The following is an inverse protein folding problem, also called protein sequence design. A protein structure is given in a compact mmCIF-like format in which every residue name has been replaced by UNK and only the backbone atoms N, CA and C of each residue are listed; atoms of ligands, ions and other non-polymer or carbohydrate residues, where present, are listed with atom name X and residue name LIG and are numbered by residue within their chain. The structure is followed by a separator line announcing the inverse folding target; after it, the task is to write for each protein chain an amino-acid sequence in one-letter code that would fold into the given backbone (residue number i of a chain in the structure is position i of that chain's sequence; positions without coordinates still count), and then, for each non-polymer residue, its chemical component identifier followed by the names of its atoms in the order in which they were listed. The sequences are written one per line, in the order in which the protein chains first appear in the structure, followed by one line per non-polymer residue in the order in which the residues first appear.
data_IF_761444332058
#
_entry.id   IF_761444332058
#
_cell.length_a   1.000
_cell.length_b   1.000
_cell.length_c   1.000
_cell.angle_alpha   90.00
_cell.angle_beta   90.00
_cell.angle_gamma   90.00
#
_symmetry.space_group_name_H-M   'P 1'
#
loop_
_entity.id
_entity.type
_entity.pdbx_description
1 polymer ?
#
# COMPACT_ATOMS: atom_id res chain seq x y z
N UNK A 1 8.12 -61.49 -70.14
CA UNK A 1 8.91 -62.01 -69.05
C UNK A 1 9.06 -60.84 -67.77
N UNK A 2 8.46 -61.51 -66.83
CA UNK A 2 8.78 -60.77 -65.12
C UNK A 2 8.59 -59.52 -64.36
N UNK A 3 7.43 -58.94 -64.15
CA UNK A 3 7.61 -59.40 -62.71
C UNK A 3 8.46 -57.91 -61.82
N UNK A 4 8.29 -56.74 -60.97
CA UNK A 4 8.51 -57.04 -60.06
C UNK A 4 7.46 -55.82 -59.34
N UNK A 5 6.16 -56.03 -58.53
CA UNK A 5 5.71 -55.31 -57.48
C UNK A 5 6.50 -54.74 -56.36
N UNK A 6 6.43 -53.69 -56.41
CA UNK A 6 6.76 -53.13 -54.79
C UNK A 6 5.88 -52.36 -54.19
N UNK A 7 5.58 -52.88 -52.87
CA UNK A 7 4.72 -52.21 -52.52
C UNK A 7 5.21 -50.68 -51.87
N UNK A 8 3.89 -49.99 -51.83
CA UNK A 8 3.69 -48.30 -50.55
C UNK A 8 3.30 -49.10 -49.13
N UNK A 9 4.04 -49.35 -48.39
CA UNK A 9 4.02 -49.31 -46.88
C UNK A 9 4.61 -48.67 -45.86
N UNK A 10 5.34 -47.84 -46.52
CA UNK A 10 6.52 -46.63 -45.09
C UNK A 10 6.25 -45.93 -44.86
N UNK A 11 5.71 -45.09 -45.72
CA UNK A 11 5.21 -43.68 -45.43
C UNK A 11 3.92 -43.55 -45.14
N UNK A 12 2.78 -43.52 -43.99
CA UNK A 12 1.94 -43.17 -43.63
C UNK A 12 1.94 -43.49 -42.33
N UNK A 13 3.09 -44.43 -41.64
CA UNK A 13 3.36 -43.83 -40.30
C UNK A 13 3.93 -43.45 -39.64
N UNK A 14 4.89 -42.42 -40.39
CA UNK A 14 6.06 -41.66 -40.05
C UNK A 14 5.29 -39.91 -39.78
N UNK A 15 3.99 -39.77 -41.02
CA UNK A 15 3.61 -38.91 -40.81
C UNK A 15 2.83 -38.77 -39.55
N UNK A 16 1.69 -40.01 -39.00
CA UNK A 16 1.23 -39.79 -37.83
C UNK A 16 1.84 -39.49 -36.26
N UNK A 17 3.02 -40.14 -36.56
CA UNK A 17 4.38 -39.80 -35.31
C UNK A 17 4.45 -38.37 -35.46
N UNK A 18 4.88 -37.76 -36.56
CA UNK A 18 4.98 -35.71 -36.67
C UNK A 18 3.59 -35.66 -35.95
N UNK A 19 2.17 -36.01 -36.31
CA UNK A 19 1.41 -35.08 -35.79
C UNK A 19 1.13 -35.12 -34.50
N UNK A 20 1.68 -36.45 -33.88
CA UNK A 20 1.22 -36.66 -32.36
C UNK A 20 2.57 -36.10 -31.81
N UNK A 21 3.66 -35.42 -32.32
CA UNK A 21 4.69 -35.35 -31.29
C UNK A 21 4.55 -33.78 -31.42
N UNK A 22 3.37 -33.05 -32.76
CA UNK A 22 3.35 -31.70 -32.59
C UNK A 22 2.61 -31.19 -31.44
N UNK A 23 1.33 -32.35 -31.47
CA UNK A 23 0.06 -32.47 -30.63
C UNK A 23 0.22 -32.51 -29.08
N UNK A 24 1.64 -33.17 -28.80
CA UNK A 24 2.00 -33.53 -27.58
C UNK A 24 2.54 -32.02 -27.16
N UNK A 25 3.15 -31.36 -27.73
CA UNK A 25 4.11 -30.29 -27.98
C UNK A 25 3.55 -28.99 -27.91
N UNK A 26 1.79 -28.33 -27.68
CA UNK A 26 1.25 -28.05 -27.41
C UNK A 26 -0.11 -28.21 -26.11
N UNK A 27 0.81 -29.14 -25.54
CA UNK A 27 0.04 -28.94 -23.95
C UNK A 27 0.65 -27.93 -23.66
N UNK A 28 -0.07 -26.84 -23.12
CA UNK A 28 0.30 -25.19 -23.07
C UNK A 28 1.53 -25.05 -22.00
N UNK A 29 2.80 -24.58 -21.95
CA UNK A 29 3.03 -24.01 -20.94
C UNK A 29 2.07 -23.40 -20.32
N UNK A 30 1.35 -23.37 -19.08
CA UNK A 30 0.49 -22.45 -18.12
C UNK A 30 1.41 -21.34 -18.08
N UNK A 31 1.54 -20.42 -18.44
CA UNK A 31 2.21 -19.38 -17.92
C UNK A 31 1.90 -19.16 -16.50
N UNK A 32 2.78 -19.29 -15.66
CA UNK A 32 2.99 -19.58 -14.17
C UNK A 32 2.28 -18.00 -14.29
N UNK A 33 1.39 -17.78 -13.53
CA UNK A 33 0.63 -16.76 -13.34
C UNK A 33 0.88 -15.91 -12.10
N UNK A 34 2.17 -14.91 -12.51
CA UNK A 34 2.94 -14.51 -11.71
C UNK A 34 2.21 -14.14 -10.71
N UNK A 35 2.71 -14.42 -9.04
CA UNK A 35 2.04 -14.36 -7.34
C UNK A 35 1.50 -12.61 -7.70
N UNK A 36 1.84 -11.84 -8.40
CA UNK A 36 2.39 -10.11 -8.48
C UNK A 36 1.37 -9.63 -9.67
N UNK A 37 0.20 -10.33 -9.88
CA UNK A 37 -0.37 -9.91 -11.31
C UNK A 37 -0.40 -8.02 -11.54
N UNK A 38 0.10 -7.55 -12.33
CA UNK A 38 -0.11 -5.98 -12.99
C UNK A 38 -0.99 -5.86 -14.36
N UNK A 39 -2.60 -6.02 -14.02
CA UNK A 39 -3.46 -6.26 -14.92
C UNK A 39 -3.15 -4.22 -15.18
N UNK A 40 -3.70 -3.73 -16.55
CA UNK A 40 -3.70 -2.36 -17.13
C UNK A 40 -4.58 -1.65 -16.24
N UNK A 41 -5.38 -1.71 -15.45
CA UNK A 41 -6.15 -1.12 -14.80
C UNK A 41 -5.45 0.06 -13.70
N UNK A 42 -4.08 -0.87 -13.04
CA UNK A 42 -3.22 -0.24 -11.95
C UNK A 42 -2.18 0.71 -12.54
N UNK A 43 -1.62 0.12 -13.58
CA UNK A 43 -0.62 0.50 -14.42
C UNK A 43 -0.21 2.13 -14.38
N UNK A 44 -1.48 3.32 -14.63
CA UNK A 44 -0.93 4.39 -14.11
C UNK A 44 -0.69 4.70 -12.77
N UNK A 45 -0.79 3.95 -11.61
CA UNK A 45 -0.25 4.37 -10.50
C UNK A 45 0.61 3.64 -10.14
N UNK A 46 0.97 1.86 -10.94
CA UNK A 46 2.58 1.98 -10.52
C UNK A 46 3.56 3.00 -11.22
N UNK A 47 3.24 3.52 -12.71
CA UNK A 47 3.88 4.57 -12.82
C UNK A 47 4.64 5.64 -12.26
N UNK A 48 3.29 6.23 -11.91
CA UNK A 48 3.12 7.45 -10.29
C UNK A 48 4.16 6.98 -9.09
N UNK A 49 4.08 6.15 -8.79
CA UNK A 49 5.21 5.51 -7.45
C UNK A 49 6.41 5.76 -8.31
N UNK A 50 6.71 4.67 -9.76
CA UNK A 50 8.03 4.45 -10.03
C UNK A 50 8.77 6.27 -10.13
N UNK A 51 7.68 7.22 -10.36
CA UNK A 51 8.61 8.29 -11.10
C UNK A 51 8.61 9.05 -9.16
N UNK A 52 8.05 8.66 -8.47
CA UNK A 52 8.13 9.45 -7.20
C UNK A 52 9.59 8.64 -6.68
N UNK A 53 9.43 7.64 -6.90
CA UNK A 53 10.55 6.61 -6.59
C UNK A 53 11.81 6.82 -7.55
N UNK A 54 12.03 7.65 -8.39
CA UNK A 54 12.86 7.92 -8.96
C UNK A 54 13.36 9.19 -9.63
N UNK A 55 12.42 9.79 -9.85
CA UNK A 55 12.66 11.11 -10.57
C UNK A 55 13.07 12.21 -9.92
N UNK A 56 11.32 12.33 -9.22
CA UNK A 56 11.14 13.02 -8.55
C UNK A 56 12.41 13.29 -6.87
N UNK A 57 12.50 14.37 -6.74
CA UNK A 57 13.70 14.47 -5.56
C UNK A 57 12.58 15.10 -4.31
N UNK A 58 13.29 14.80 -3.02
CA UNK A 58 12.62 15.29 -1.91
C UNK A 58 12.58 16.64 -1.71
N UNK A 59 12.78 17.86 -2.54
CA UNK A 59 11.87 19.27 -3.25
C UNK A 59 11.43 18.95 -4.20
N UNK A 60 10.77 18.25 -4.70
CA UNK A 60 9.73 18.24 -5.46
C UNK A 60 8.59 17.96 -4.95
N UNK A 61 7.25 18.69 -5.67
CA UNK A 61 5.97 18.68 -4.90
C UNK A 61 4.79 18.11 -6.08
N UNK A 62 4.37 16.80 -6.05
CA UNK A 62 3.30 16.87 -7.44
C UNK A 62 1.65 16.83 -6.65
N UNK A 63 1.25 17.91 -7.30
CA UNK A 63 -0.12 18.30 -7.00
C UNK A 63 -1.41 17.51 -7.88
N UNK A 64 -2.01 16.94 -7.14
CA UNK A 64 -2.08 15.78 -8.46
C UNK A 64 -3.79 15.49 -7.60
N UNK A 65 -4.83 15.11 -8.32
CA UNK A 65 -6.02 14.08 -8.58
C UNK A 65 -5.38 12.74 -7.49
N UNK A 66 -6.24 12.68 -6.45
CA UNK A 66 -5.74 11.64 -5.41
C UNK A 66 -6.16 10.06 -6.34
N UNK A 67 -7.26 10.40 -6.69
CA UNK A 67 -8.56 9.01 -7.13
C UNK A 67 -8.09 9.00 -8.77
N UNK A 68 -6.94 9.69 -9.24
CA UNK A 68 -6.37 9.71 -10.68
C UNK A 68 -5.28 10.40 -10.99
N UNK A 69 -4.29 9.63 -10.07
CA UNK A 69 -2.98 10.11 -10.05
C UNK A 69 -1.72 10.53 -11.07
N UNK A 70 -2.47 9.66 -11.93
CA UNK A 70 -2.19 10.40 -13.98
C UNK A 70 -2.77 12.07 -13.93
N UNK A 71 -3.32 12.50 -13.25
CA UNK A 71 -3.94 13.73 -13.25
C UNK A 71 -2.83 14.88 -12.06
N UNK A 72 -1.79 14.88 -12.85
CA UNK A 72 -0.68 16.19 -12.45
C UNK A 72 -1.46 17.38 -12.62
N UNK A 73 -1.83 18.05 -11.68
CA UNK A 73 -2.13 19.69 -11.91
C UNK A 73 -0.53 20.71 -11.83
N UNK A 74 0.56 20.48 -11.35
CA UNK A 74 1.74 21.06 -11.17
C UNK A 74 2.61 19.57 -10.51
N UNK A 75 3.95 20.09 -10.97
CA UNK A 75 5.05 19.92 -10.50
C UNK A 75 5.94 21.14 -10.15
N UNK A 76 6.11 21.18 -8.30
CA UNK A 76 6.70 22.44 -8.10
C UNK A 76 7.88 22.09 -7.27
N UNK A 77 9.15 22.77 -7.90
CA UNK A 77 10.59 22.67 -7.06
C UNK A 77 10.54 23.66 -6.17
N UNK A 78 10.95 23.08 -4.92
CA UNK A 78 10.80 23.78 -3.92
C UNK A 78 12.51 24.44 -4.09
N UNK A 79 12.97 25.48 -3.80
CA UNK A 79 14.22 26.39 -4.33
C UNK A 79 15.45 26.16 -3.34
N UNK A 80 16.64 25.68 -3.42
CA UNK A 80 17.51 25.66 -2.53
C UNK A 80 18.66 24.52 -2.75
N UNK A 81 19.20 23.95 -2.04
CA UNK A 81 19.85 23.05 -1.98
C UNK A 81 20.13 22.07 -0.58
N UNK A 82 20.34 20.55 -0.75
CA UNK A 82 20.12 19.67 0.28
C UNK A 82 18.34 19.42 0.56
N UNK A 83 18.20 18.41 1.66
CA UNK A 83 16.99 18.15 2.11
C UNK A 83 16.23 18.80 2.60
N UNK A 84 15.26 19.26 2.38
CA UNK A 84 14.19 20.58 2.69
C UNK A 84 13.86 20.32 4.03
N UNK A 85 14.23 21.74 4.79
CA UNK A 85 13.59 21.44 6.23
C UNK A 85 11.86 21.03 6.37
N UNK A 86 11.48 20.29 7.87
CA UNK A 86 10.09 19.72 8.07
C UNK A 86 9.03 21.14 7.74
N UNK A 87 9.52 22.49 8.08
CA UNK A 87 8.53 23.64 7.59
C UNK A 87 9.00 23.76 6.54
N UNK A 88 9.86 23.68 5.96
CA UNK A 88 9.89 24.20 4.46
C UNK A 88 8.48 23.02 3.75
N UNK A 89 8.41 22.29 4.13
CA UNK A 89 7.92 21.18 3.29
C UNK A 89 6.29 21.04 4.24
N UNK A 90 6.35 21.70 5.29
CA UNK A 90 4.70 21.50 5.44
C UNK A 90 4.25 22.97 5.14
N UNK A 91 4.97 24.25 4.66
CA UNK A 91 4.30 25.18 4.51
C UNK A 91 4.09 25.15 2.81
N UNK A 92 5.14 24.70 1.97
CA UNK A 92 5.02 23.98 0.93
C UNK A 92 3.61 23.43 0.02
N UNK A 93 3.46 22.46 1.14
CA UNK A 93 2.32 21.89 0.98
C UNK A 93 0.71 22.65 1.05
N UNK A 94 0.74 23.30 2.18
CA UNK A 94 -0.51 24.05 2.84
C UNK A 94 -0.09 24.94 1.61
N UNK A 95 0.53 25.68 1.33
CA UNK A 95 0.52 26.30 0.07
C UNK A 95 -0.11 26.13 -1.52
N UNK A 96 0.40 24.76 -1.66
CA UNK A 96 0.24 24.56 -2.63
C UNK A 96 -1.47 24.11 -2.72
N UNK A 97 -2.03 23.06 -2.01
CA UNK A 97 -2.90 23.05 -1.34
C UNK A 97 -3.85 24.14 -1.30
N UNK A 98 -3.88 25.19 -0.54
CA UNK A 98 -4.32 26.46 -1.09
C UNK A 98 -4.95 26.87 -2.01
N UNK A 99 -3.60 27.15 -3.29
CA UNK A 99 -3.56 27.70 -4.58
C UNK A 99 -4.59 26.79 -5.19
N UNK A 100 -4.25 25.29 -5.46
CA UNK A 100 -5.04 24.49 -6.45
C UNK A 100 -6.34 24.34 -5.97
N UNK A 101 -6.90 24.42 -4.46
CA UNK A 101 -8.32 24.47 -4.19
C UNK A 101 -9.03 25.46 -4.47
N UNK A 102 -8.75 26.99 -4.43
CA UNK A 102 -8.74 28.23 -5.14
C UNK A 102 -9.15 28.06 -6.64
N UNK A 103 -8.24 27.79 -7.50
CA UNK A 103 -8.24 27.23 -9.04
C UNK A 103 -9.43 26.64 -9.45
N UNK A 104 -9.76 25.09 -8.82
CA UNK A 104 -10.71 24.28 -8.92
C UNK A 104 -11.96 24.92 -8.58
N UNK A 105 -11.95 25.33 -7.23
CA UNK A 105 -13.06 26.58 -6.69
C UNK A 105 -13.74 27.36 -7.78
N UNK A 106 -12.58 28.12 -8.01
CA UNK A 106 -12.76 29.58 -9.59
C UNK A 106 -13.78 28.00 -10.95
N UNK A 107 -13.17 27.29 -11.40
CA UNK A 107 -13.22 26.40 -11.91
C UNK A 107 -14.60 25.83 -11.80
N UNK A 108 -15.11 25.52 -10.96
CA UNK A 108 -16.11 25.03 -10.56
C UNK A 108 -17.51 26.19 -9.88
N UNK A 109 -17.24 27.04 -10.16
CA UNK A 109 -17.91 28.40 -10.28
C UNK A 109 -18.47 28.90 -11.49
N UNK A 110 -17.30 28.84 -11.94
CA UNK A 110 -17.73 29.75 -13.78
C UNK A 110 -17.69 29.18 -14.93
N UNK A 111 -17.05 27.69 -14.73
CA UNK A 111 -16.95 26.69 -16.15
C UNK A 111 -16.17 27.26 -17.20
N UNK A 112 -15.55 29.01 -17.07
CA UNK A 112 -14.54 29.14 -17.79
C UNK A 112 -13.02 29.94 -17.52
N UNK A 113 -12.10 29.18 -17.71
CA UNK A 113 -10.45 29.47 -17.31
C UNK A 113 -10.44 31.08 -17.97
N UNK A 114 -9.93 32.08 -16.50
CA UNK A 114 -9.90 32.99 -16.47
C UNK A 114 -8.48 33.53 -17.01
N UNK A 115 -7.57 32.26 -16.41
CA UNK A 115 -5.76 33.18 -16.85
C UNK A 115 -5.39 31.68 -17.32
N UNK A 116 -3.85 31.74 -17.28
CA UNK A 116 -2.67 30.96 -17.43
C UNK A 116 -3.63 29.29 -17.08
N UNK A 117 -3.00 29.66 -15.70
CA UNK A 117 -2.85 28.42 -14.85
C UNK A 117 -4.23 27.59 -14.94
N UNK A 118 -5.19 28.01 -14.98
CA UNK A 118 -6.87 27.61 -14.96
C UNK A 118 -6.97 27.00 -16.40
N UNK A 119 -6.44 27.51 -17.26
CA UNK A 119 -6.20 27.01 -18.62
C UNK A 119 -5.74 25.88 -18.83
N UNK A 120 -4.18 25.49 -17.99
CA UNK A 120 -3.54 24.61 -17.60
C UNK A 120 -4.68 23.48 -16.76
N UNK A 121 -5.09 23.55 -15.82
CA UNK A 121 -5.80 22.71 -15.00
C UNK A 121 -6.88 22.52 -15.83
N UNK A 122 -7.56 22.75 -16.06
CA UNK A 122 -8.98 22.79 -16.98
C UNK A 122 -8.57 22.04 -18.38
N UNK A 123 -7.45 21.96 -18.91
CA UNK A 123 -7.03 20.95 -20.34
C UNK A 123 -7.05 20.33 -19.66
N UNK A 124 -6.61 19.47 -18.14
CA UNK A 124 -6.49 18.13 -17.70
C UNK A 124 -7.95 17.25 -18.21
N UNK A 125 -9.21 18.05 -18.13
CA UNK A 125 -10.42 17.46 -18.06
C UNK A 125 -11.09 17.79 -19.38
N UNK A 126 -10.37 17.75 -20.47
CA UNK A 126 -10.62 18.05 -21.86
C UNK A 126 -11.58 16.53 -21.89
N UNK A 127 -10.80 15.60 -21.99
CA UNK A 127 -11.89 14.23 -21.72
C UNK A 127 -13.34 14.02 -21.48
N UNK A 128 -13.26 14.71 -20.29
CA UNK A 128 -14.97 14.65 -19.78
C UNK A 128 -15.75 16.09 -20.26
N UNK A 129 -17.30 15.31 -20.84
CA UNK A 129 -17.90 16.21 -21.48
C UNK A 129 -18.00 17.17 -20.14
N UNK A 130 -18.20 16.74 -19.17
CA UNK A 130 -18.98 17.71 -17.68
C UNK A 130 -18.16 17.63 -16.80
N UNK A 131 -16.49 18.31 -16.82
CA UNK A 131 -15.72 18.41 -15.74
C UNK A 131 -16.36 18.67 -14.28
N UNK A 132 -15.86 17.65 -13.08
CA UNK A 132 -16.57 17.83 -12.11
C UNK A 132 -15.39 18.26 -10.89
N UNK A 133 -15.00 19.42 -11.17
CA UNK A 133 -14.05 20.39 -10.67
C UNK A 133 -14.50 20.16 -9.06
N UNK A 134 -15.42 20.34 -8.27
CA UNK A 134 -15.86 20.14 -6.83
C UNK A 134 -15.33 18.82 -6.50
N UNK A 135 -15.51 18.16 -7.14
CA UNK A 135 -14.64 16.24 -6.81
C UNK A 135 -13.71 16.67 -7.06
N UNK A 136 -12.69 16.90 -7.81
CA UNK A 136 -11.08 17.56 -8.21
C UNK A 136 -10.51 18.45 -6.82
N UNK A 137 -11.33 19.07 -5.78
CA UNK A 137 -11.61 19.91 -4.79
C UNK A 137 -10.83 19.14 -3.81
N UNK A 138 -12.33 17.92 -3.47
CA UNK A 138 -11.87 16.69 -2.43
C UNK A 138 -10.92 15.94 -2.52
N UNK A 139 -10.73 15.61 -3.82
CA UNK A 139 -9.47 14.61 -4.37
C UNK A 139 -7.91 15.18 -4.33
N UNK A 140 -7.81 16.68 -4.33
CA UNK A 140 -6.36 17.39 -4.02
C UNK A 140 -5.46 17.07 -3.39
N UNK A 141 -4.41 16.42 -3.52
CA UNK A 141 -3.55 15.72 -3.46
C UNK A 141 -2.00 15.98 -3.42
N UNK A 142 -0.88 16.78 -2.58
CA UNK A 142 0.33 16.57 -2.49
C UNK A 142 0.94 15.74 -2.10
N UNK A 143 1.78 15.57 -3.25
CA UNK A 143 2.91 14.29 -2.91
C UNK A 143 3.97 14.42 -3.57
N UNK A 144 4.94 14.85 -2.07
CA UNK A 144 6.34 14.84 -2.37
C UNK A 144 7.04 13.36 -2.84
N UNK A 145 8.25 14.42 -3.81
CA UNK A 145 9.02 13.11 -4.38
C UNK A 145 9.55 12.57 -3.08
N UNK A 146 10.30 10.89 -3.38
CA UNK A 146 11.13 10.83 -3.07
C UNK A 146 12.19 10.39 -3.52
N UNK A 147 13.09 10.45 -4.04
CA UNK A 147 14.44 9.78 -5.48
C UNK A 147 15.51 8.85 -4.29
N UNK A 148 15.84 10.13 -3.32
CA UNK A 148 17.35 10.17 -2.74
C UNK A 148 16.85 9.33 -1.68
N UNK A 149 15.61 9.24 -0.98
CA UNK A 149 15.10 8.71 0.20
C UNK A 149 15.17 6.75 -0.57
N UNK A 150 15.06 6.80 -1.54
CA UNK A 150 14.35 5.61 -2.14
C UNK A 150 15.56 4.77 -2.38
N UNK A 151 16.50 5.79 -2.91
CA UNK A 151 17.51 5.19 -3.34
C UNK A 151 18.48 4.64 -2.40
N UNK A 152 18.37 5.69 -1.04
CA UNK A 152 19.11 4.84 0.13
C UNK A 152 18.93 3.87 0.25
N UNK A 153 17.42 3.57 0.08
CA UNK A 153 16.78 2.17 1.17
C UNK A 153 16.95 1.16 -0.03
N UNK A 154 17.47 1.23 -1.19
CA UNK A 154 17.58 -0.33 -1.88
C UNK A 154 18.92 -0.35 -1.19
N UNK A 155 20.39 0.63 -1.25
CA UNK A 155 21.45 0.43 -0.63
C UNK A 155 21.15 -0.32 0.94
N UNK A 156 20.36 -0.18 2.07
CA UNK A 156 20.21 -0.45 2.54
C UNK A 156 19.72 -2.13 2.82
N UNK A 157 18.45 -1.98 1.31
CA UNK A 157 18.01 -3.28 0.98
C UNK A 157 18.87 -4.38 0.80
N UNK A 158 19.82 -4.31 0.25
CA UNK A 158 21.25 -5.07 -0.12
C UNK A 158 21.88 -5.89 0.99
N UNK A 159 22.01 -5.03 2.02
CA UNK A 159 22.20 -5.41 3.63
C UNK A 159 20.98 -6.39 4.19
N UNK A 160 20.01 -6.15 4.21
CA UNK A 160 18.87 -6.79 5.50
C UNK A 160 18.09 -7.92 3.90
N UNK A 161 18.35 -7.83 3.04
CA UNK A 161 17.49 -8.81 2.14
C UNK A 161 18.09 -10.42 1.82
N UNK A 162 19.58 -10.53 2.21
CA UNK A 162 19.81 -12.35 2.02
C UNK A 162 19.33 -12.62 3.32
N UNK A 163 18.80 -12.37 4.22
CA UNK A 163 18.21 -12.55 5.65
C UNK A 163 16.67 -12.75 5.61
N UNK A 164 16.13 -11.40 5.33
CA UNK A 164 14.84 -11.61 4.98
C UNK A 164 14.44 -12.96 4.18
N UNK A 165 15.14 -12.74 3.15
CA UNK A 165 14.71 -14.31 1.96
C UNK A 165 14.61 -15.66 2.79
N UNK A 166 15.98 -15.96 3.60
CA UNK A 166 16.20 -16.82 4.00
C UNK A 166 15.32 -17.19 4.73
N UNK A 167 14.77 -15.92 5.57
CA UNK A 167 13.50 -16.16 6.76
C UNK A 167 12.35 -16.76 5.69
N UNK A 168 11.50 -15.79 5.16
CA UNK A 168 10.64 -16.14 4.18
C UNK A 168 10.61 -17.19 3.57
N UNK A 169 12.12 -18.09 3.01
CA UNK A 169 11.68 -19.35 2.69
C UNK A 169 11.49 -20.57 3.32
N UNK A 170 11.43 -20.03 4.83
CA UNK A 170 11.19 -21.06 5.81
C UNK A 170 9.85 -20.94 6.05
N UNK A 171 8.75 -20.07 5.23
CA UNK A 171 7.71 -20.13 5.34
C UNK A 171 6.92 -20.10 4.07
N UNK A 172 7.92 -20.54 3.14
CA UNK A 172 7.47 -20.99 1.83
C UNK A 172 6.81 -19.25 1.26
N UNK A 173 7.66 -18.17 1.50
CA UNK A 173 6.78 -16.81 1.17
C UNK A 173 7.78 -16.44 -0.45
N UNK A 174 6.74 -16.00 -1.17
CA UNK A 174 7.28 -15.42 -2.69
C UNK A 174 8.79 -14.53 -1.99
N UNK A 175 10.02 -14.53 -2.20
CA UNK A 175 11.14 -13.50 -2.27
C UNK A 175 11.03 -12.37 -2.64
N UNK A 176 9.94 -11.95 -3.66
CA UNK A 176 9.28 -10.63 -3.77
C UNK A 176 9.16 -9.82 -2.50
N UNK A 177 8.13 -10.38 -1.55
CA UNK A 177 7.63 -10.09 -0.46
C UNK A 177 8.80 -9.09 0.64
N UNK A 178 10.20 -9.73 0.29
CA UNK A 178 11.11 -9.49 1.37
C UNK A 178 11.65 -7.63 1.06
N UNK A 179 10.83 -7.62 -0.12
CA UNK A 179 11.36 -5.62 -0.48
C UNK A 179 10.05 -4.64 0.34
N UNK A 180 9.41 -5.43 1.05
CA UNK A 180 8.08 -4.52 0.93
C UNK A 180 8.53 -3.70 1.96
N UNK A 181 10.04 -3.50 3.43
CA UNK A 181 10.46 -3.02 3.95
C UNK A 181 11.03 -1.60 3.19
N UNK A 182 11.32 -1.57 2.38
CA UNK A 182 11.41 -0.12 1.63
C UNK A 182 10.28 0.62 1.15
N UNK A 183 8.97 0.11 1.40
CA UNK A 183 7.57 1.09 1.51
C UNK A 183 7.64 1.77 2.80
N UNK A 184 7.83 0.38 3.77
CA UNK A 184 7.12 0.61 5.41
C UNK A 184 8.12 1.41 5.74
N UNK A 185 9.28 1.29 5.52
CA UNK A 185 10.56 1.98 6.59
C UNK A 185 11.81 2.77 5.75
N UNK A 186 11.78 2.34 4.29
CA UNK A 186 12.94 2.55 3.59
C UNK A 186 14.23 1.17 4.44
N UNK A 187 14.00 0.72 4.85
CA UNK A 187 14.97 -0.29 5.25
C UNK A 187 15.59 -0.30 6.80
N UNK A 188 14.91 1.09 7.47
CA UNK A 188 15.24 1.43 8.78
C UNK A 188 14.81 0.70 9.87
N UNK A 189 15.93 0.03 10.39
CA UNK A 189 15.11 -1.08 11.78
C UNK A 189 14.81 0.17 12.61
N UNK A 190 14.94 1.42 13.11
CA UNK A 190 14.93 2.30 13.86
C UNK A 190 13.63 3.11 13.79
N UNK A 191 13.31 3.23 12.16
CA UNK A 191 12.21 4.19 11.92
C UNK A 191 10.72 3.97 13.32
N UNK A 192 10.19 5.51 13.31
CA UNK A 192 9.32 5.28 13.98
C UNK A 192 8.16 6.40 13.37
N UNK A 193 6.59 6.02 13.25
CA UNK A 193 6.08 6.32 12.86
C UNK A 193 5.30 7.53 13.72
N UNK A 194 4.30 8.49 13.12
CA UNK A 194 3.38 9.12 14.12
C UNK A 194 2.27 8.53 14.88
N UNK A 195 1.90 7.60 14.14
CA UNK A 195 0.85 6.35 14.22
C UNK A 195 1.75 5.26 15.08
N UNK A 196 2.90 5.51 15.67
CA UNK A 196 3.53 4.48 16.65
C UNK A 196 3.85 2.95 16.08
N UNK A 197 3.91 2.98 14.68
CA UNK A 197 4.67 1.95 14.83
C UNK A 197 5.68 2.06 14.24
N UNK A 198 6.71 0.80 14.44
CA UNK A 198 8.28 1.23 15.02
C UNK A 198 8.78 -0.09 13.90
N UNK A 199 10.41 0.25 13.69
CA UNK A 199 11.04 -0.79 12.96
C UNK A 199 11.22 -1.14 11.79
N UNK A 200 12.20 -1.76 11.07
CA UNK A 200 12.28 -2.29 9.65
C UNK A 200 11.18 -2.69 8.99
N UNK A 201 9.32 -3.48 10.07
CA UNK A 201 8.19 -3.59 9.50
C UNK A 201 7.24 -2.85 9.84
N UNK A 202 7.79 -2.00 10.39
CA UNK A 202 6.67 -1.08 11.03
C UNK A 202 5.17 -1.19 11.70
N UNK A 203 5.33 -2.22 12.26
CA UNK A 203 4.35 -2.78 13.15
C UNK A 203 3.86 -2.09 14.14
N UNK A 204 2.80 -1.78 13.87
CA UNK A 204 2.00 -1.16 15.31
C UNK A 204 2.27 -2.09 16.67
N UNK A 205 1.96 -1.56 17.60
CA UNK A 205 2.16 -2.11 18.80
C UNK A 205 0.89 -2.86 18.79
N UNK A 206 -0.20 -2.76 18.55
CA UNK A 206 -1.41 -3.65 18.60
C UNK A 206 -1.12 -5.42 17.94
N UNK A 207 -0.39 -5.11 16.65
CA UNK A 207 -0.35 -6.22 16.01
C UNK A 207 0.95 -6.86 16.51
N UNK A 208 2.21 -5.96 16.23
CA UNK A 208 3.25 -6.77 17.29
C UNK A 208 2.84 -7.75 18.40
N UNK A 209 1.89 -7.92 19.29
CA UNK A 209 1.78 -8.41 20.22
C UNK A 209 1.38 -9.86 20.05
N UNK A 210 0.62 -9.78 18.80
CA UNK A 210 0.05 -11.11 18.45
C UNK A 210 1.55 -12.48 17.54
N UNK A 211 2.25 -11.37 17.44
CA UNK A 211 4.00 -12.55 16.97
C UNK A 211 5.06 -12.14 17.95
N UNK A 212 5.48 -10.94 18.50
CA UNK A 212 6.19 -10.65 18.79
C UNK A 212 6.57 -10.37 20.67
N UNK A 213 7.27 -10.22 21.14
CA UNK A 213 7.08 -9.29 22.60
C UNK A 213 7.06 -8.29 22.38
N UNK A 214 6.54 -7.36 23.02
CA UNK A 214 6.52 -5.80 23.02
C UNK A 214 6.01 -5.49 24.45
N UNK A 215 6.57 -4.95 24.72
CA UNK A 215 6.56 -4.37 26.37
C UNK A 215 7.60 -3.01 26.66
N UNK A 216 7.64 -2.74 28.13
CA UNK A 216 8.04 -1.62 28.20
C UNK A 216 10.15 -1.76 28.40
N UNK A 217 10.55 -2.88 28.57
CA UNK A 217 11.81 -3.12 28.05
C UNK A 217 12.61 -3.32 27.37
N UNK A 218 11.88 -4.46 26.57
CA UNK A 218 11.94 -5.60 25.01
C UNK A 218 10.79 -5.38 24.06
N UNK A 219 11.09 -4.03 23.06
CA UNK A 219 10.32 -4.10 21.98
C UNK A 219 10.90 -4.89 20.85
N UNK A 220 10.82 -5.72 20.30
CA UNK A 220 11.26 -6.52 19.40
C UNK A 220 10.76 -6.09 18.23
N UNK A 221 10.01 -5.06 17.96
CA UNK A 221 9.77 -4.64 16.76
C UNK A 221 11.00 -3.85 15.83
N UNK A 222 11.98 -3.84 16.97
CA UNK A 222 13.21 -3.23 17.10
C UNK A 222 14.30 -4.45 16.44
N UNK A 223 13.61 -5.12 16.80
CA UNK A 223 15.18 -6.32 16.01
C UNK A 223 14.74 -6.70 14.88
N UNK A 224 15.22 -6.89 13.88
CA UNK A 224 15.14 -7.35 12.52
C UNK A 224 15.05 -8.50 11.85
N UNK A 225 15.83 -9.28 12.86
CA UNK A 225 14.75 -10.76 12.85
C UNK A 225 13.60 -11.40 13.27
N UNK A 226 13.40 -10.77 14.90
CA UNK A 226 12.07 -11.11 15.50
C UNK A 226 11.26 -10.34 14.78
N UNK A 227 11.35 -8.97 14.40
CA UNK A 227 10.10 -8.69 13.32
C UNK A 227 9.96 -8.97 11.66
N UNK A 228 11.11 -9.74 11.15
CA UNK A 228 11.05 -10.40 9.66
C UNK A 228 10.57 -11.65 10.17
N UNK A 229 10.26 -12.50 11.24
CA UNK A 229 9.80 -13.79 11.70
C UNK A 229 8.02 -13.29 12.02
N UNK A 230 7.87 -12.51 12.63
CA UNK A 230 6.47 -11.85 12.34
C UNK A 230 5.69 -11.45 11.27
N UNK A 231 6.49 -10.55 10.51
CA UNK A 231 5.99 -9.93 9.44
C UNK A 231 5.73 -11.62 8.68
N UNK A 232 6.84 -12.05 8.75
CA UNK A 232 6.40 -13.29 7.37
C UNK A 232 5.25 -14.22 7.96
N UNK A 233 4.72 -14.33 9.53
CA UNK A 233 3.90 -15.56 9.80
C UNK A 233 2.14 -14.37 9.76
N UNK A 234 2.91 -13.16 9.47
CA UNK A 234 1.30 -12.08 9.03
C UNK A 234 1.17 -11.99 7.55
N UNK A 235 1.60 -12.17 6.88
CA UNK A 235 2.01 -12.33 5.50
C UNK A 235 0.99 -13.56 5.21
N UNK A 236 1.76 -14.79 5.66
CA UNK A 236 1.03 -16.06 5.75
C UNK A 236 -0.27 -15.95 5.99
N UNK A 237 -0.63 -15.48 7.15
CA UNK A 237 -2.00 -15.00 7.85
C UNK A 237 -3.13 -13.94 6.43
N UNK A 238 -2.16 -12.94 6.46
CA UNK A 238 -3.42 -12.65 5.09
C UNK A 238 -3.40 -13.58 3.84
N UNK A 239 -2.67 -14.23 3.54
CA UNK A 239 -2.62 -14.71 2.18
C UNK A 239 -3.59 -16.20 2.52
N UNK A 240 -3.80 -16.84 3.92
CA UNK A 240 -4.68 -18.02 3.72
C UNK A 240 -5.78 -17.21 4.16
N UNK A 241 -5.90 -15.83 4.88
CA UNK A 241 -7.47 -15.48 4.94
C UNK A 241 -8.11 -14.64 3.56
N UNK A 242 -7.14 -14.41 2.76
CA UNK A 242 -8.08 -13.77 1.58
C UNK A 242 -7.75 -14.37 -0.09
N UNK A 243 -6.72 -15.05 -0.07
CA UNK A 243 -6.44 -16.01 -1.18
C UNK A 243 -5.98 -15.82 -1.99
N UNK A 244 -5.74 -14.54 -1.90
CA UNK A 244 -4.43 -13.78 -3.42
C UNK A 244 -3.74 -13.42 -2.69
N UNK A 245 -2.21 -12.57 -2.72
CA UNK A 245 -1.28 -11.66 -2.55
C UNK A 245 -1.45 -10.44 -2.82
N UNK A 246 -2.30 -10.04 -4.07
CA UNK A 246 -3.12 -8.60 -3.67
C UNK A 246 -3.72 -7.77 -2.76
N UNK A 247 -4.74 -8.56 -2.28
CA UNK A 247 -4.90 -8.76 -1.14
C UNK A 247 -4.24 -8.51 0.24
N UNK A 248 -3.56 -9.63 0.62
CA UNK A 248 -2.53 -9.99 1.67
C UNK A 248 -1.85 -8.89 1.73
N UNK A 249 -1.23 -8.37 0.52
CA UNK A 249 -0.19 -7.28 0.54
C UNK A 249 -0.93 -5.96 1.37
N UNK A 250 -2.16 -5.67 0.56
CA UNK A 250 -2.90 -4.65 0.68
C UNK A 250 -3.35 -4.67 2.31
N UNK A 251 -3.74 -5.75 2.45
CA UNK A 251 -4.04 -5.69 4.50
C UNK A 251 -2.91 -5.90 5.41
N UNK A 252 -1.35 -6.02 4.83
CA UNK A 252 -0.41 -5.64 5.69
C UNK A 252 -0.78 -3.95 6.11
N UNK A 253 -1.08 -2.95 4.85
CA UNK A 253 -1.10 -1.43 5.60
C UNK A 253 -2.52 -1.66 6.26
N UNK A 254 -3.86 -2.04 5.09
CA UNK A 254 -5.27 -1.53 6.01
C UNK A 254 -5.39 -2.53 7.04
N UNK A 255 -4.90 -3.71 7.07
CA UNK A 255 -5.94 -4.37 8.61
C UNK A 255 -6.28 -5.81 7.52
N UNK A 256 -6.01 -7.06 8.45
CA UNK A 256 -6.86 -8.35 7.77
C UNK A 256 -8.33 -8.07 7.64
N UNK A 257 -8.76 -7.92 9.14
CA UNK A 257 -10.30 -7.72 9.29
C UNK A 257 -11.29 -6.67 8.12
N UNK A 258 -10.56 -5.40 8.13
CA UNK A 258 -10.80 -4.42 6.97
C UNK A 258 -10.75 -4.70 5.10
N UNK A 259 -9.76 -6.02 4.82
CA UNK A 259 -10.02 -5.87 3.84
C UNK A 259 -10.77 -7.19 3.45
N UNK A 260 -10.95 -8.33 4.42
CA UNK A 260 -11.88 -9.46 4.29
C UNK A 260 -13.18 -8.05 4.36
N UNK A 261 -13.49 -7.14 5.26
CA UNK A 261 -14.96 -6.50 5.18
C UNK A 261 -14.89 -5.95 3.61
N UNK A 262 -13.72 -5.17 3.19
CA UNK A 262 -13.61 -4.72 1.76
C UNK A 262 -14.25 -5.86 0.50
N UNK A 263 -13.50 -7.09 0.51
CA UNK A 263 -13.84 -8.38 -0.02
C UNK A 263 -15.42 -8.18 -0.42
N UNK A 264 -16.28 -8.81 1.46
CA UNK A 264 -17.59 -8.86 1.50
C UNK A 264 -18.41 -7.78 0.85
N UNK A 265 -18.17 -7.19 1.06
CA UNK A 265 -18.68 -5.78 0.48
C UNK A 265 -18.56 -5.35 -0.84
N UNK A 266 -17.57 -5.77 -1.42
CA UNK A 266 -17.49 -6.30 -2.99
C UNK A 266 -18.27 -7.07 -3.75
N UNK A 267 -18.83 -8.09 -3.10
CA UNK A 267 -19.35 -9.38 -2.84
C UNK A 267 -17.98 -10.74 -3.72
N UNK A 268 -17.21 -10.39 -2.77
CA UNK A 268 -15.85 -11.13 -3.74
C UNK A 268 -15.16 -10.39 -4.45
N UNK A 269 -14.99 -9.29 -4.95
CA UNK A 269 -14.18 -8.36 -5.71
C UNK A 269 -12.81 -9.05 -5.50
N UNK A 270 -11.86 -8.51 -6.57
CA UNK A 270 -10.48 -8.73 -6.48
C UNK A 270 -9.95 -7.39 -5.89
N UNK A 271 -8.87 -7.06 -5.77
CA UNK A 271 -8.23 -5.92 -5.12
C UNK A 271 -8.64 -4.76 -6.02
N UNK A 272 -8.59 -5.00 -7.38
CA UNK A 272 -8.60 -3.35 -8.36
C UNK A 272 -10.22 -2.93 -8.61
N UNK A 273 -10.86 -4.53 -8.52
CA UNK A 273 -12.46 -3.65 -7.94
C UNK A 273 -12.45 -3.19 -6.72
N UNK A 274 -12.09 -3.39 -5.56
CA UNK A 274 -12.11 -2.85 -4.17
C UNK A 274 -11.36 -1.29 -4.21
N UNK A 275 -10.47 -1.34 -4.95
CA UNK A 275 -9.56 -0.01 -5.12
C UNK A 275 -10.32 1.29 -5.62
N UNK A 276 -11.46 0.69 -6.55
CA UNK A 276 -12.07 1.64 -7.20
C UNK A 276 -13.34 1.83 -6.83
N UNK A 277 -14.00 0.64 -6.06
CA UNK A 277 -15.48 1.00 -5.47
C UNK A 277 -15.86 1.10 -4.46
N UNK A 278 -14.75 0.79 -3.38
CA UNK A 278 -14.71 0.36 -1.78
C UNK A 278 -14.67 1.68 -1.18
N UNK A 279 -15.89 2.36 -0.36
CA UNK A 279 -15.28 3.37 0.41
C UNK A 279 -15.40 3.30 1.78
N UNK A 280 -14.55 2.94 2.57
CA UNK A 280 -14.99 1.95 3.66
C UNK A 280 -14.05 2.67 4.89
N UNK A 281 -14.30 3.15 5.79
CA UNK A 281 -13.36 3.42 7.16
C UNK A 281 -12.38 3.31 7.09
N UNK A 282 -11.31 4.17 6.60
CA UNK A 282 -9.90 4.79 6.76
C UNK A 282 -9.27 3.43 5.23
N UNK A 283 -10.21 3.33 4.56
CA UNK A 283 -9.69 2.46 2.81
C UNK A 283 -8.91 3.89 2.69
N UNK A 284 -8.23 4.75 2.59
CA UNK A 284 -7.41 6.17 2.24
C UNK A 284 -6.43 5.94 1.09
N UNK A 285 -6.12 6.68 0.50
CA UNK A 285 -5.16 7.00 -0.67
C UNK A 285 -3.94 6.04 -0.48
N UNK A 286 -3.22 5.69 0.72
CA UNK A 286 -2.17 4.55 1.43
C UNK A 286 -2.82 3.55 0.61
N UNK A 287 -3.72 2.71 1.23
CA UNK A 287 -4.33 1.56 1.52
C UNK A 287 -4.63 1.43 -0.07
N UNK A 288 -5.19 2.26 -0.78
CA UNK A 288 -5.79 2.28 -2.56
C UNK A 288 -4.41 2.56 -2.94
N UNK A 289 -3.50 2.29 -2.26
CA UNK A 289 -1.68 2.76 -3.44
C UNK A 289 -1.12 1.62 -2.79
N UNK A 290 -1.07 0.66 -1.97
CA UNK A 290 -0.09 0.44 -1.34
C UNK A 290 0.68 -1.01 -2.01
N UNK A 291 -0.36 -1.36 -2.58
CA UNK A 291 -0.22 -2.47 -3.69
C UNK A 291 0.58 -2.15 -5.08
N UNK A 292 0.79 -1.45 -5.81
CA UNK A 292 1.34 0.00 -6.69
C UNK A 292 2.38 0.31 -5.90
N UNK A 293 2.68 0.66 -5.34
CA UNK A 293 3.79 1.38 -4.68
C UNK A 293 4.30 -0.09 -4.22
N UNK A 294 4.35 -1.35 -3.60
CA UNK A 294 4.87 -2.38 -3.67
C UNK A 294 5.71 -2.85 -5.30
N UNK A 295 4.62 -3.16 -6.42
CA UNK A 295 4.86 -2.93 -7.75
C UNK A 295 5.98 -2.34 -7.98
N UNK A 296 6.09 -0.99 -8.04
CA UNK A 296 6.34 0.18 -8.38
C UNK A 296 7.70 -0.28 -7.64
N UNK A 297 7.92 -0.49 -6.43
CA UNK A 297 9.48 -1.07 -6.10
C UNK A 297 9.88 -2.04 -6.48
N UNK A 298 9.26 -3.07 -6.45
CA UNK A 298 9.68 -4.28 -7.31
C UNK A 298 10.58 -3.93 -8.73
N UNK A 299 9.94 -3.16 -9.54
CA UNK A 299 9.76 -2.95 -10.85
C UNK A 299 11.87 -2.16 -10.56
N UNK A 300 11.88 -1.08 -9.72
CA UNK A 300 12.97 0.06 -9.07
C UNK A 300 14.47 -0.62 -9.14
N UNK A 301 13.92 -2.02 -8.01
CA UNK A 301 14.84 -2.58 -7.44
C UNK A 301 15.45 -3.50 -9.22
N UNK A 302 14.33 -4.38 -9.34
CA UNK A 302 14.86 -5.06 -11.01
C UNK A 302 15.93 -4.37 -12.06
N UNK A 303 15.53 -2.97 -12.39
CA UNK A 303 16.00 -1.80 -13.05
C UNK A 303 17.18 -0.84 -12.29
N UNK A 304 17.43 -1.06 -10.77
CA UNK A 304 18.03 -0.21 -9.86
C UNK A 304 19.52 0.75 -10.81
N UNK A 305 20.06 -0.22 -11.47
CA UNK A 305 21.34 0.36 -12.55
C UNK A 305 20.37 1.27 -13.34
N UNK A 306 19.81 1.06 -13.66
CA UNK A 306 19.20 2.15 -15.07
C UNK A 306 18.77 3.31 -14.24
N UNK A 307 17.68 2.99 -13.39
CA UNK A 307 17.20 3.93 -12.51
C UNK A 307 18.42 5.13 -11.26
N UNK A 308 19.00 4.38 -10.98
CA UNK A 308 20.06 5.15 -10.07
C UNK A 308 21.29 4.15 -10.33
N UNK A 309 22.15 4.69 -11.42
CA UNK A 309 24.07 4.64 -12.27
C UNK A 309 24.55 4.28 -11.10
N UNK A 310 25.14 3.22 -10.69
CA UNK A 310 26.47 3.00 -9.93
C UNK A 310 26.17 2.52 -8.82
N UNK A 311 24.56 2.42 -8.26
CA UNK A 311 23.95 1.95 -7.16
C UNK A 311 24.59 0.40 -6.45
N UNK A 312 25.14 -0.34 -7.65
CA UNK A 312 25.46 -1.65 -7.03
C UNK A 312 26.98 -1.63 -7.01
N UNK A 313 27.55 -0.69 -7.05
CA UNK A 313 28.84 -0.39 -6.90
C UNK A 313 28.93 -0.22 -5.71
N UNK A 314 27.91 0.52 -4.65
CA UNK A 314 27.90 1.26 -3.26
C UNK A 314 28.41 -0.04 -2.07
N UNK A 315 29.17 -0.17 -1.39
CA UNK A 315 28.92 -1.05 -0.49
C UNK A 315 27.66 -0.90 0.13
N UNK A 316 26.82 -2.42 0.55
CA UNK A 316 25.46 -2.49 1.24
C UNK A 316 25.83 -1.70 2.61
N UNK A 317 24.83 -0.59 3.02
CA UNK A 317 25.66 -0.50 4.72
C UNK A 317 24.03 -0.39 5.52
N UNK A 318 24.54 -0.69 6.94
CA UNK A 318 23.42 -0.49 7.92
C UNK A 318 23.55 1.35 8.66
N UNK A 319 24.29 2.00 7.85
CA UNK A 319 24.12 2.93 8.36
C UNK A 319 22.71 4.00 8.11
N UNK A 320 22.17 4.68 8.80
CA UNK A 320 21.03 5.83 8.50
C UNK A 320 21.47 6.90 8.29
N UNK A 321 20.95 7.48 6.99
CA UNK A 321 21.11 8.92 7.52
C UNK A 321 20.29 9.86 8.09
N UNK A 322 20.79 11.37 8.75
CA UNK A 322 20.40 11.63 10.04
C UNK A 322 18.86 11.60 10.73
N UNK A 323 18.63 11.39 11.41
CA UNK A 323 16.96 11.40 11.43
C UNK A 323 15.78 12.00 10.62
N UNK A 324 16.69 13.21 10.86
CA UNK A 324 15.48 14.63 10.56
C UNK A 324 15.20 14.12 8.79
N UNK A 325 15.53 13.70 8.09
CA UNK A 325 14.86 13.34 6.59
C UNK A 325 14.09 12.65 6.30
N UNK A 326 13.58 11.33 6.87
CA UNK A 326 13.08 10.17 6.97
C UNK A 326 11.34 10.70 7.62
N UNK A 327 11.53 11.60 8.52
CA UNK A 327 10.17 11.67 9.51
C UNK A 327 8.87 12.40 8.66
N UNK A 328 9.45 13.38 7.74
CA UNK A 328 8.33 14.25 6.78
C UNK A 328 7.81 12.89 5.71
N UNK A 329 8.15 12.12 4.73
CA UNK A 329 7.93 11.61 3.46
C UNK A 329 6.74 10.70 4.16
N UNK A 330 7.85 9.77 4.97
CA UNK A 330 6.99 8.45 5.56
C UNK A 330 5.74 9.11 6.31
N UNK A 331 5.54 10.03 6.62
CA UNK A 331 4.45 10.99 7.63
C UNK A 331 3.35 10.95 6.85
N UNK A 332 2.98 11.34 5.88
CA UNK A 332 2.20 11.51 4.68
C UNK A 332 1.25 10.49 4.12
N UNK A 333 1.49 9.07 4.30
CA UNK A 333 0.95 8.08 4.89
C UNK A 333 0.66 7.62 5.74
N UNK A 334 0.70 7.75 6.86
CA UNK A 334 0.11 7.05 8.04
C UNK A 334 -1.36 7.68 8.56
N UNK A 335 -1.80 8.77 8.64
CA UNK A 335 -3.11 9.71 8.97
C UNK A 335 -4.34 8.86 9.04
N UNK A 336 -4.36 7.72 8.62
CA UNK A 336 -5.41 6.50 8.02
C UNK A 336 -5.52 5.59 8.65
N UNK A 337 -4.51 4.76 9.44
CA UNK A 337 -4.49 3.76 10.23
C UNK A 337 -5.01 3.97 11.84
N UNK A 338 -6.74 4.21 11.72
CA UNK A 338 -7.34 3.88 12.60
C UNK A 338 -6.93 3.11 14.01
N UNK A 339 -7.35 4.22 15.01
CA UNK A 339 -7.44 3.17 16.20
C UNK A 339 -8.18 1.76 16.11
N UNK A 340 -7.73 1.02 16.65
CA UNK A 340 -8.29 -0.75 16.69
C UNK A 340 -9.85 -0.28 17.05
N UNK A 341 -10.52 -1.29 15.98
CA UNK A 341 -11.89 -1.25 16.60
C UNK A 341 -12.34 -1.42 18.05
N UNK A 342 -12.47 -1.10 18.81
CA UNK A 342 -13.40 -1.23 19.93
C UNK A 342 -14.19 -2.15 19.70
N UNK A 343 -13.33 -3.50 19.92
CA UNK A 343 -14.49 -4.71 20.33
C UNK A 343 -16.02 -3.84 20.84
N UNK A 344 -17.19 -4.04 19.73
CA UNK A 344 -18.19 -4.34 20.30
C UNK A 344 -18.66 -5.12 20.86
N UNK A 345 -18.71 -4.98 22.36
CA UNK A 345 -18.45 -5.77 22.95
C UNK A 345 -20.76 -5.91 22.93
N UNK A 346 -21.07 -7.07 22.14
CA UNK A 346 -22.19 -7.58 22.14
C UNK A 346 -22.26 -7.83 23.73
N UNK A 347 -23.08 -7.35 24.50
CA UNK A 347 -22.87 -7.86 25.94
C UNK A 347 -23.82 -6.23 26.53
N UNK A 348 -24.57 -5.25 25.98
CA UNK A 348 -25.08 -3.90 26.48
C UNK A 348 -26.82 -4.70 26.94
N UNK A 349 -27.38 -5.35 26.69
CA UNK A 349 -28.68 -5.68 27.10
C UNK A 349 -29.02 -6.60 28.23
N UNK A 350 -28.28 -7.15 28.72
CA UNK A 350 -28.02 -7.70 30.02
C UNK A 350 -27.77 -6.93 31.87
N UNK A 351 -26.94 -5.55 31.15
CA UNK A 351 -26.73 -4.82 32.44
C UNK A 351 -27.70 -3.54 33.40
N UNK A 352 -28.38 -3.62 31.93
CA UNK A 352 -29.57 -2.11 31.94
C UNK A 352 -30.81 -2.72 32.88
N UNK A 353 -30.70 -4.27 32.61
CA UNK A 353 -31.69 -4.97 33.46
C UNK A 353 -31.56 -4.83 35.04
N UNK A 354 -30.49 -4.97 35.04
CA UNK A 354 -29.87 -4.99 36.64
C UNK A 354 -29.58 -3.89 37.40
N UNK A 355 -29.45 -2.86 36.75
CA UNK A 355 -29.14 -1.91 37.43
C UNK A 355 -30.66 -1.16 37.72
N UNK A 356 -31.88 -1.13 36.86
CA UNK A 356 -32.98 -0.45 37.38
C UNK A 356 -33.42 -1.29 38.39
N UNK A 357 -33.70 -3.43 38.64
CA UNK A 357 -33.63 -3.69 39.48
C UNK A 357 -33.21 -3.44 40.63
N UNK A 358 -32.17 -2.79 40.56
CA UNK A 358 -31.78 -2.47 42.31
C UNK A 358 -31.81 -1.30 42.82
N UNK A 359 -31.84 -0.32 41.63
CA UNK A 359 -32.68 0.88 41.81
C UNK A 359 -34.05 0.85 42.69
N UNK A 360 -34.69 -0.38 41.79
CA UNK A 360 -35.97 -0.23 42.64
C UNK A 360 -36.57 -0.64 44.12
N UNK A 361 -34.96 -2.04 44.52
CA UNK A 361 -35.11 -2.33 45.94
C UNK A 361 -34.72 -1.56 46.80
N UNK A 362 -33.88 -0.78 46.46
CA UNK A 362 -33.56 0.71 47.57
C UNK A 362 -34.49 1.29 47.55
N UNK A 363 -35.68 2.16 46.35
CA UNK A 363 -36.71 2.75 46.88
C UNK A 363 -37.63 2.07 47.55
N UNK A 364 -37.98 1.16 47.28
CA UNK A 364 -38.87 0.33 48.34
C UNK A 364 -38.07 0.21 50.13
N UNK A 365 -37.22 -0.07 50.21
CA UNK A 365 -36.57 -0.22 51.19
C UNK A 365 -36.48 1.12 52.36
N UNK A 366 -36.38 2.59 51.47
CA UNK A 366 -36.58 3.34 52.21
C UNK A 366 -38.05 4.04 52.74
N UNK A 367 -39.04 3.43 51.86
CA UNK A 367 -40.45 3.71 51.64
C UNK A 367 -40.58 3.15 53.00
N UNK A 368 -40.68 1.76 53.20
CA UNK A 368 -40.89 0.94 54.06
C UNK A 368 -40.34 1.83 55.10
N UNK A 369 -39.19 1.97 55.66
CA UNK A 369 -38.40 2.42 57.03
C UNK A 369 -38.71 4.16 57.39
N UNK A 370 -39.63 4.51 56.00
CA UNK A 370 -40.43 6.12 56.73
C UNK A 370 -41.80 5.94 57.20
N UNK A 371 -42.56 4.50 56.82
CA UNK A 371 -43.76 4.49 57.63
C UNK A 371 -43.75 3.50 58.76
N UNK A 372 -42.78 3.45 59.21
CA UNK A 372 -42.20 2.75 60.67
C UNK A 372 -42.23 3.11 61.75
N UNK A 373 -41.26 5.42 61.46
CA UNK A 373 -41.38 5.93 62.06
C UNK A 373 -42.07 7.22 62.30
N UNK A 374 -43.62 7.34 61.59
CA UNK A 374 -44.60 7.75 61.90
C UNK A 374 -45.89 7.00 62.40
#
# INVERSE_FOLDING_TARGET
VDRFLARPQACGYLLLAIALLVAAGRAGAAVAQSSFPRPEAIEPNVEFWVDVFTRYSDRDFIVMDRTQVARVYQIFHLPGDGPPSWTDVDSTNDYLKTKYTEILTRLAAHDVPADFEEKAVAALFKSQRHPDYTAAVQNLRVQQGMSEQFRASLVRARFYLPRIERIFQGFDLPPELALLPVVESGFRPDARSKAGALGLWQFTRATAKSYIRVSRWNDERLDPQRATEAAAKLLVHNHDMLGDWPLAITAYDYGTGGMMQAVEATNGGNLFDIVRTYEGPHFGFASKNYYAEFLAALQVWDHREMYFPGIDAEPPTEEMPPPRVLRASLHIYRHAVGTPLRRVALSSHHRVVHARHHALRHRHSRRVKRMREA
#
